data_IF_286226037198
#
_entry.id   IF_286226037198
#
_cell.length_a   1.000
_cell.length_b   1.000
_cell.length_c   1.000
_cell.angle_alpha   90.00
_cell.angle_beta   90.00
_cell.angle_gamma   90.00
#
_symmetry.space_group_name_H-M   'P 1'
#
loop_
_entity.id
_entity.type
_entity.pdbx_description
1 polymer ?
#
# COMPACT_ATOMS: atom_id res chain seq x y z
N UNK A 1 -10.06 2.48 4.51
CA UNK A 1 -9.17 1.98 5.28
C UNK A 1 -8.33 2.98 5.30
N UNK A 2 -7.50 2.15 6.97
CA UNK A 2 -6.50 2.96 7.63
C UNK A 2 -5.07 3.16 6.52
N UNK A 3 -5.13 2.14 5.81
CA UNK A 3 -4.04 2.17 4.53
C UNK A 3 -4.10 3.52 3.46
N UNK A 4 -5.46 3.56 3.32
CA UNK A 4 -6.03 4.40 2.44
C UNK A 4 -5.70 6.09 3.26
N UNK A 5 -5.76 6.19 4.37
CA UNK A 5 -5.38 6.83 5.05
C UNK A 5 -4.22 7.52 5.46
N UNK A 6 -3.44 6.73 5.84
CA UNK A 6 -2.08 6.77 5.84
C UNK A 6 -1.50 7.24 4.46
N UNK A 7 -1.94 6.51 3.21
CA UNK A 7 -1.61 7.16 1.80
C UNK A 7 -1.44 8.48 1.49
N UNK A 8 -2.85 8.72 2.09
CA UNK A 8 -3.14 10.42 1.68
C UNK A 8 -2.32 10.54 2.74
N UNK A 9 -1.58 10.82 3.59
CA UNK A 9 -1.41 11.37 4.54
C UNK A 9 0.45 11.11 3.73
N UNK A 10 0.79 10.75 3.04
CA UNK A 10 2.28 10.47 2.84
C UNK A 10 2.83 9.36 3.49
N UNK A 11 2.44 8.66 4.73
CA UNK A 11 2.96 8.00 5.17
C UNK A 11 3.11 6.47 4.32
N UNK A 12 3.84 6.28 3.31
CA UNK A 12 4.01 5.25 2.40
C UNK A 12 4.15 3.65 2.73
N UNK A 13 5.04 4.06 3.93
CA UNK A 13 5.30 2.57 4.84
C UNK A 13 4.58 2.15 5.45
N UNK A 14 4.03 2.79 6.05
CA UNK A 14 2.67 2.03 6.97
C UNK A 14 1.91 2.27 6.42
N UNK A 15 1.45 2.58 5.20
CA UNK A 15 0.65 1.96 3.98
C UNK A 15 0.66 0.57 3.56
N UNK A 16 1.80 0.49 3.13
CA UNK A 16 2.51 -0.40 2.58
C UNK A 16 2.58 -2.13 3.67
N UNK A 17 2.82 -1.56 5.00
CA UNK A 17 2.58 -2.39 6.02
C UNK A 17 1.53 -2.76 6.19
N UNK A 18 0.11 -2.20 6.21
CA UNK A 18 -1.16 -2.17 6.27
C UNK A 18 -1.33 -2.91 5.21
N UNK A 19 -1.15 -2.70 4.24
CA UNK A 19 -1.57 -3.62 2.96
C UNK A 19 -0.70 -5.01 3.05
N UNK A 20 0.01 -5.44 3.59
CA UNK A 20 0.83 -6.58 3.45
C UNK A 20 -0.02 -7.26 4.70
N UNK A 21 -0.65 -6.74 5.84
CA UNK A 21 -0.93 -7.50 6.49
C UNK A 21 -2.40 -8.07 6.17
N UNK A 22 -3.40 -7.25 5.66
CA UNK A 22 -4.29 -7.57 4.89
C UNK A 22 -4.25 -8.35 3.91
N UNK A 23 -3.06 -8.65 3.12
CA UNK A 23 -2.56 -9.55 2.34
C UNK A 23 -2.74 -10.73 2.75
N UNK A 24 -2.35 -11.09 3.92
CA UNK A 24 -2.21 -11.88 5.36
C UNK A 24 -3.21 -12.57 5.23
N UNK A 25 -4.42 -11.82 6.01
CA UNK A 25 -5.59 -12.09 6.42
C UNK A 25 -6.58 -12.17 5.36
N UNK A 26 -6.52 -11.99 4.07
CA UNK A 26 -7.32 -12.48 3.10
C UNK A 26 -5.98 -12.64 2.30
N UNK A 27 -6.10 -13.97 1.55
CA UNK A 27 -4.68 -14.50 0.49
C UNK A 27 -5.92 -14.23 -0.54
N UNK A 28 -6.99 -14.21 -0.57
CA UNK A 28 -7.74 -14.27 -2.00
C UNK A 28 -7.29 -12.99 -3.09
N UNK A 29 -7.27 -12.14 -2.19
CA UNK A 29 -7.03 -10.47 -2.64
C UNK A 29 -5.35 -10.27 -2.44
N UNK A 30 -4.81 -11.18 -2.35
CA UNK A 30 -2.99 -10.58 -1.85
C UNK A 30 -2.90 -10.31 -3.24
N UNK A 31 -3.21 -10.89 -4.78
CA UNK A 31 -2.75 -9.98 -5.72
C UNK A 31 -3.29 -8.80 -5.93
N UNK A 32 -4.54 -8.50 -5.56
CA UNK A 32 -5.31 -6.76 -5.43
C UNK A 32 -4.49 -6.35 -4.54
N UNK A 33 -3.58 -6.46 -3.44
CA UNK A 33 -2.91 -5.56 -2.57
C UNK A 33 -1.49 -5.55 -3.11
N UNK A 34 -0.87 -6.36 -3.28
CA UNK A 34 0.07 -6.30 -3.97
C UNK A 34 0.32 -5.39 -5.14
N UNK A 35 -0.81 -5.33 -6.13
CA UNK A 35 -0.79 -4.28 -6.97
C UNK A 35 -0.94 -2.49 -6.44
N UNK A 36 -1.76 -2.82 -5.19
CA UNK A 36 -2.03 -1.76 -4.38
C UNK A 36 -0.89 -1.08 -3.91
N UNK A 37 0.19 -1.95 -3.32
CA UNK A 37 1.20 -1.82 -2.80
C UNK A 37 2.70 -1.46 -4.05
N UNK A 38 2.68 -2.00 -5.51
CA UNK A 38 3.51 -1.45 -6.20
C UNK A 38 3.25 0.11 -6.29
N UNK A 39 1.71 0.29 -6.90
CA UNK A 39 1.07 1.99 -7.20
C UNK A 39 1.61 2.80 -6.04
N UNK A 40 2.03 2.30 -4.86
CA UNK A 40 2.30 3.39 -3.76
C UNK A 40 3.97 3.51 -4.16
N UNK A 41 4.58 2.56 -4.87
CA UNK A 41 6.27 2.56 -4.28
C UNK A 41 6.12 3.63 -5.70
N UNK A 42 5.51 3.12 -7.12
CA UNK A 42 5.33 4.11 -7.79
C UNK A 42 5.52 5.38 -7.92
N UNK A 43 4.53 5.76 -6.95
CA UNK A 43 4.15 7.37 -6.33
C UNK A 43 4.95 7.96 -6.03
N UNK A 44 5.81 7.08 -4.66
CA UNK A 44 6.93 7.48 -3.69
C UNK A 44 7.78 8.18 -4.97
N UNK A 45 8.37 7.21 -6.04
CA UNK A 45 9.30 7.10 -6.64
C UNK A 45 9.03 8.59 -7.68
N UNK A 46 7.64 9.15 -8.10
CA UNK A 46 7.57 9.80 -8.99
C UNK A 46 7.81 11.22 -7.92
N UNK A 47 7.55 11.30 -6.91
CA UNK A 47 7.46 12.34 -6.09
C UNK A 47 8.89 12.86 -5.82
N UNK A 48 9.68 11.81 -5.92
CA UNK A 48 11.30 12.67 -5.84
C UNK A 48 11.68 12.89 -6.68
N UNK A 49 10.99 12.89 -8.07
CA UNK A 49 11.77 13.34 -9.20
C UNK A 49 11.08 14.97 -8.99
#
# INVERSE_FOLDING_TARGET
TLATIYAAQGNINKAISTYNKLSLLHPEKSSYFAALIEKLKSEKKDNKS
#
